data_IF_523672031719
#
_entry.id   IF_523672031719
#
_cell.length_a   1.000
_cell.length_b   1.000
_cell.length_c   1.000
_cell.angle_alpha   90.00
_cell.angle_beta   90.00
_cell.angle_gamma   90.00
#
_symmetry.space_group_name_H-M   'P 1'
#
loop_
_entity.id
_entity.type
_entity.pdbx_description
1 polymer ?
#
# COMPACT_ATOMS: atom_id res chain seq x y z
N UNK A 1 -1.95 -8.87 -1.53
CA UNK A 1 -1.49 -9.42 -0.61
C UNK A 1 -1.69 -8.25 0.51
N UNK A 2 -1.86 -8.17 1.47
CA UNK A 2 -1.46 -6.55 2.35
C UNK A 2 -1.74 -6.61 4.01
N UNK A 3 -2.93 -6.63 4.48
CA UNK A 3 -3.17 -6.51 5.45
C UNK A 3 -2.42 -8.09 6.27
N UNK A 4 -2.84 -9.33 5.97
CA UNK A 4 -2.38 -10.61 7.05
C UNK A 4 -0.76 -10.75 7.04
N UNK A 5 0.38 -10.11 5.70
CA UNK A 5 1.77 -10.23 5.76
C UNK A 5 1.71 -8.98 6.90
N UNK A 6 1.49 -7.95 6.84
CA UNK A 6 1.78 -7.16 7.89
C UNK A 6 1.22 -7.33 8.88
N UNK A 7 0.50 -8.14 9.51
CA UNK A 7 -0.02 -8.46 10.98
C UNK A 7 1.45 -9.78 10.91
N UNK A 8 1.80 -10.26 10.32
CA UNK A 8 2.69 -11.39 10.10
C UNK A 8 3.86 -11.22 10.42
N UNK A 9 4.57 -9.94 10.34
CA UNK A 9 5.84 -9.23 10.37
C UNK A 9 5.58 -8.25 11.47
N UNK A 10 4.43 -7.67 12.10
CA UNK A 10 4.45 -6.89 12.92
C UNK A 10 4.35 -5.51 12.44
N UNK A 11 3.77 -4.98 11.44
CA UNK A 11 3.88 -4.11 10.36
C UNK A 11 2.53 -3.68 10.17
N UNK A 12 1.45 -4.16 10.74
CA UNK A 12 -0.05 -3.59 10.56
C UNK A 12 -0.11 -2.46 11.47
N UNK A 13 0.31 -1.48 12.10
CA UNK A 13 0.22 -0.66 12.28
C UNK A 13 0.79 0.77 11.49
N UNK A 14 1.71 0.15 10.73
CA UNK A 14 2.42 1.35 9.85
C UNK A 14 2.05 1.29 7.88
N UNK A 15 1.97 -0.23 7.91
CA UNK A 15 1.30 -0.67 6.61
C UNK A 15 0.23 -1.61 6.38
N UNK A 16 -0.02 -2.25 4.89
CA UNK A 16 -1.22 -3.24 5.11
C UNK A 16 -2.46 -2.75 5.02
N UNK A 17 -2.73 -1.69 4.94
CA UNK A 17 -4.42 -1.13 5.01
C UNK A 17 -4.02 0.57 5.06
N UNK A 18 -5.28 1.36 4.40
CA UNK A 18 -5.64 2.31 4.31
C UNK A 18 -6.15 3.33 5.62
N UNK A 19 -5.27 3.96 6.31
CA UNK A 19 -6.15 4.84 7.53
C UNK A 19 -5.14 5.95 7.89
N UNK A 20 -5.54 6.97 8.16
CA UNK A 20 -4.88 8.31 8.76
C UNK A 20 -4.10 7.45 9.74
N UNK A 21 -2.36 8.54 9.45
CA UNK A 21 -1.64 7.87 10.36
C UNK A 21 -0.89 6.55 9.93
N UNK A 22 -1.30 5.82 8.91
CA UNK A 22 -0.35 5.07 8.43
C UNK A 22 0.56 5.84 7.08
N UNK A 23 1.82 4.81 6.92
CA UNK A 23 2.61 5.09 5.63
C UNK A 23 1.63 5.16 4.49
N UNK A 24 2.35 6.27 3.12
CA UNK A 24 1.05 6.56 1.89
C UNK A 24 1.66 5.37 1.03
N UNK A 25 2.07 3.85 1.49
CA UNK A 25 2.49 2.88 0.04
C UNK A 25 1.30 2.20 -0.86
N UNK A 26 1.18 3.14 -1.65
CA UNK A 26 -0.11 2.40 -2.45
C UNK A 26 0.00 1.52 -4.10
N UNK A 27 -0.82 1.02 -4.42
CA UNK A 27 -0.50 0.38 -5.48
C UNK A 27 -2.21 0.62 -6.41
N UNK A 28 -2.02 1.13 -7.23
CA UNK A 28 -3.31 1.78 -8.33
C UNK A 28 -3.31 0.96 -8.90
N UNK A 29 -4.67 0.07 -9.83
CA UNK A 29 -4.75 -0.81 -11.17
C UNK A 29 -5.96 -0.34 -11.24
N UNK A 30 -6.20 -0.75 -12.80
CA UNK A 30 -7.14 -0.66 -13.67
C UNK A 30 -8.18 -2.18 -12.89
N UNK A 31 -8.85 -2.01 -14.27
CA UNK A 31 -10.32 -3.04 -14.30
C UNK A 31 -9.62 -4.89 -14.84
N UNK A 32 -8.48 -4.48 -15.43
CA UNK A 32 -7.93 -5.46 -15.98
C UNK A 32 -6.49 -5.82 -15.46
N UNK A 33 -6.37 -5.51 -14.02
CA UNK A 33 -5.18 -5.64 -13.16
C UNK A 33 -4.23 -5.39 -13.38
N UNK A 34 -3.88 -4.14 -14.50
CA UNK A 34 -2.10 -3.15 -14.65
C UNK A 34 -2.03 -2.75 -13.56
N UNK A 35 -0.96 -2.43 -13.28
CA UNK A 35 -0.72 -0.91 -12.55
C UNK A 35 -0.71 0.04 -13.54
N UNK A 36 -1.41 1.26 -12.75
CA UNK A 36 -1.17 2.22 -13.34
C UNK A 36 -0.84 3.31 -12.75
N UNK A 37 -0.22 3.16 -11.21
CA UNK A 37 0.98 4.17 -10.30
C UNK A 37 0.89 3.47 -9.23
N UNK A 38 2.33 3.16 -8.89
CA UNK A 38 2.95 3.39 -7.71
C UNK A 38 3.08 4.29 -6.64
N UNK A 39 2.48 4.72 -5.62
CA UNK A 39 2.70 5.82 -4.36
C UNK A 39 3.50 4.81 -2.99
N UNK A 40 4.73 5.61 -3.38
CA UNK A 40 5.84 5.49 -2.35
C UNK A 40 6.13 6.56 -1.36
N UNK A 41 5.84 6.61 0.32
CA UNK A 41 6.06 7.19 1.14
C UNK A 41 5.64 8.67 0.94
N UNK A 42 3.92 9.15 0.02
CA UNK A 42 3.30 9.31 -0.49
C UNK A 42 3.10 10.46 -1.81
N UNK A 43 4.62 9.64 -2.27
CA UNK A 43 5.49 10.39 -3.82
C UNK A 43 5.12 9.06 -4.83
N UNK A 44 4.59 9.76 -5.61
CA UNK A 44 4.36 9.05 -7.22
C UNK A 44 5.47 8.54 -7.49
N UNK A 45 5.88 7.29 -7.92
CA UNK A 45 6.73 6.67 -8.43
C UNK A 45 6.66 6.53 -9.91
N UNK A 46 7.91 6.79 -10.43
CA UNK A 46 7.46 6.90 -12.12
C UNK A 46 8.01 5.93 -12.22
#
# INVERSE_FOLDING_TARGET
>A
MTVVSAREIGEDRKIGSIKAGKQADLVVMDKEWNIVSVIRGGQFVR
#
